data_IF_329669610359
#
_entry.id   IF_329669610359
#
_cell.length_a   1.000
_cell.length_b   1.000
_cell.length_c   1.000
_cell.angle_alpha   90.00
_cell.angle_beta   90.00
_cell.angle_gamma   90.00
#
_symmetry.space_group_name_H-M   'P 1'
#
loop_
_entity.id
_entity.type
_entity.pdbx_description
1 polymer ?
#
# COMPACT_ATOMS: atom_id res chain seq x y z
N UNK A 1 21.95 19.13 -7.24
CA UNK A 1 20.73 18.52 -6.26
C UNK A 1 19.50 17.85 -6.87
N UNK A 2 18.87 18.35 -7.92
CA UNK A 2 18.25 17.70 -8.76
C UNK A 2 17.88 15.85 -8.71
N UNK A 3 19.35 15.59 -9.28
CA UNK A 3 19.14 14.47 -9.53
C UNK A 3 19.16 13.74 -8.30
N UNK A 4 19.37 14.13 -7.13
CA UNK A 4 19.61 12.71 -5.47
C UNK A 4 18.21 13.29 -5.34
N UNK A 5 17.38 13.88 -5.73
CA UNK A 5 15.87 14.30 -4.70
C UNK A 5 15.13 13.47 -5.93
N UNK A 6 15.33 12.81 -6.76
CA UNK A 6 14.65 12.61 -8.08
C UNK A 6 14.96 10.90 -7.96
N UNK A 7 16.18 10.56 -6.88
CA UNK A 7 16.59 9.02 -7.08
C UNK A 7 16.11 8.57 -5.86
N UNK A 8 15.90 9.49 -4.50
CA UNK A 8 15.48 9.20 -3.35
C UNK A 8 13.75 9.24 -3.64
N UNK A 9 12.47 9.79 -4.57
CA UNK A 9 11.44 9.45 -4.78
C UNK A 9 11.20 8.28 -5.39
N UNK A 10 12.38 8.06 -6.48
CA UNK A 10 12.06 6.43 -7.17
C UNK A 10 12.24 5.71 -6.53
N UNK A 11 13.46 5.53 -5.74
CA UNK A 11 13.79 4.47 -4.74
C UNK A 11 12.43 4.27 -3.37
N UNK A 12 11.57 4.99 -2.85
CA UNK A 12 10.91 5.45 -1.99
C UNK A 12 9.51 4.39 -2.59
N UNK A 13 8.94 4.65 -4.03
CA UNK A 13 8.35 4.15 -4.75
C UNK A 13 8.48 2.95 -5.32
N UNK A 14 9.93 2.37 -5.37
CA UNK A 14 10.37 1.00 -6.06
C UNK A 14 10.06 0.09 -4.56
N UNK A 15 10.82 0.28 -3.45
CA UNK A 15 10.44 -0.04 -2.27
C UNK A 15 8.86 -0.38 -1.93
N UNK A 16 8.13 0.47 -2.00
CA UNK A 16 6.71 0.58 -1.76
C UNK A 16 6.25 -0.49 -2.65
N UNK A 17 6.20 -1.04 -3.43
CA UNK A 17 5.33 -1.33 -4.75
C UNK A 17 6.13 -3.14 -5.02
N UNK A 18 7.86 -2.80 -4.07
CA UNK A 18 8.39 -4.09 -4.30
C UNK A 18 7.57 -5.10 -3.16
N UNK A 19 7.25 -4.52 -1.90
CA UNK A 19 6.53 -5.08 -0.82
C UNK A 19 5.55 -5.51 -1.53
N UNK A 20 4.72 -5.05 -2.09
CA UNK A 20 3.50 -5.35 -2.66
C UNK A 20 3.70 -7.04 -3.55
N UNK A 21 4.69 -6.31 -4.60
CA UNK A 21 4.67 -7.61 -5.54
C UNK A 21 5.27 -8.67 -5.14
N UNK A 22 6.34 -8.86 -3.73
CA UNK A 22 6.65 -9.79 -2.84
C UNK A 22 5.98 -10.53 -2.42
N UNK A 23 4.59 -10.48 -1.67
CA UNK A 23 3.69 -11.26 -1.17
C UNK A 23 2.54 -11.60 -1.60
N UNK A 24 1.47 -10.33 -2.49
CA UNK A 24 0.33 -10.29 -2.42
C UNK A 24 -0.26 -11.16 -4.02
N UNK A 25 0.56 -11.83 -5.02
CA UNK A 25 0.30 -12.90 -5.52
C UNK A 25 0.13 -13.57 -5.06
N UNK A 26 1.50 -14.52 -4.64
CA UNK A 26 1.46 -15.81 -4.12
C UNK A 26 1.16 -16.42 -3.01
N UNK A 27 0.50 -15.58 -2.31
CA UNK A 27 -0.07 -15.67 -0.65
C UNK A 27 -1.39 -16.49 -1.43
N UNK A 28 -2.33 -16.32 -1.85
CA UNK A 28 -3.47 -17.42 -2.23
C UNK A 28 -3.01 -18.86 -2.82
N UNK A 29 -1.87 -18.74 -3.25
CA UNK A 29 -1.53 -20.21 -3.24
C UNK A 29 -0.76 -20.98 -2.38
N UNK A 30 -0.04 -20.44 -1.08
CA UNK A 30 0.81 -20.47 -0.34
C UNK A 30 -0.66 -20.93 0.67
N UNK A 31 -1.60 -20.13 0.65
CA UNK A 31 -2.77 -20.57 1.46
C UNK A 31 -3.53 -21.69 1.41
N UNK A 32 -3.34 -21.83 -0.22
CA UNK A 32 -4.38 -23.08 -0.16
C UNK A 32 -3.72 -24.13 -0.34
N UNK A 33 -2.24 -24.13 -1.17
CA UNK A 33 -1.91 -25.63 -1.11
C UNK A 33 -0.62 -26.38 0.02
N UNK A 34 -0.44 -24.54 0.79
CA UNK A 34 0.43 -25.38 1.98
C UNK A 34 -0.45 -25.54 3.28
N UNK A 35 -0.56 -24.30 3.86
CA UNK A 35 -1.62 -24.58 5.28
C UNK A 35 -3.10 -24.81 4.86
N UNK A 36 -3.51 -25.33 3.62
CA UNK A 36 -4.44 -25.92 3.63
C UNK A 36 -5.96 -25.15 3.90
N UNK A 37 -5.53 -23.58 3.90
CA UNK A 37 -7.19 -22.83 4.01
C UNK A 37 -8.01 -23.36 3.10
N UNK A 38 -9.28 -23.43 3.35
CA UNK A 38 -10.50 -23.52 2.36
C UNK A 38 -10.50 -21.82 1.73
N UNK A 39 -11.48 -22.15 0.45
CA UNK A 39 -11.60 -20.95 -0.32
C UNK A 39 -12.42 -19.77 0.22
N UNK A 40 -12.73 -20.34 1.06
CA UNK A 40 -13.46 -18.82 2.10
C UNK A 40 -12.65 -18.18 2.83
N UNK A 41 -11.85 -18.89 3.53
CA UNK A 41 -10.44 -18.59 4.41
C UNK A 41 -9.76 -17.68 3.55
N UNK A 42 -9.22 -18.52 2.44
CA UNK A 42 -8.45 -17.44 1.17
C UNK A 42 -9.49 -15.68 0.71
N UNK A 43 -10.69 -16.08 0.90
CA UNK A 43 -10.96 -14.97 0.25
C UNK A 43 -11.74 -13.84 1.45
N UNK A 44 -11.41 -14.37 2.87
CA UNK A 44 -11.62 -13.56 3.93
C UNK A 44 -9.75 -12.66 3.96
N UNK A 45 -9.12 -13.54 4.14
CA UNK A 45 -8.14 -13.37 3.84
C UNK A 45 -7.39 -11.40 2.94
N UNK A 46 -7.75 -11.99 1.61
CA UNK A 46 -8.18 -10.96 0.28
C UNK A 46 -9.01 -9.63 0.60
N UNK A 47 -9.99 -9.81 1.74
CA UNK A 47 -11.57 -9.46 1.65
C UNK A 47 -10.85 -7.96 2.94
N UNK A 48 -10.06 -8.95 3.58
CA UNK A 48 -9.33 -7.96 4.80
C UNK A 48 -8.52 -6.24 4.16
N UNK A 49 -7.84 -7.07 2.63
CA UNK A 49 -7.71 -5.36 2.06
C UNK A 49 -8.74 -4.38 1.73
N UNK A 50 -9.55 -5.21 1.24
CA UNK A 50 -10.96 -4.33 0.67
C UNK A 50 -11.55 -3.67 2.15
N UNK A 51 -11.40 -4.29 3.32
CA UNK A 51 -12.36 -3.78 4.23
C UNK A 51 -10.79 -2.33 5.13
N UNK A 52 -10.05 -2.95 5.12
CA UNK A 52 -8.73 -1.52 4.84
C UNK A 52 -8.40 -0.36 4.39
N UNK A 53 -9.39 -0.70 3.19
CA UNK A 53 -9.27 0.45 2.19
C UNK A 53 -10.12 1.60 2.27
N UNK A 54 -11.24 0.77 2.95
CA UNK A 54 -11.82 1.88 3.66
C UNK A 54 -11.93 2.73 4.63
N UNK A 55 -11.66 1.99 5.42
CA UNK A 55 -11.43 2.03 7.00
C UNK A 55 -9.74 3.24 6.83
N UNK A 56 -8.26 3.38 6.76
CA UNK A 56 -7.75 3.16 6.51
C UNK A 56 -7.12 4.59 6.48
N UNK A 57 -7.42 5.16 4.76
CA UNK A 57 -7.38 6.56 4.39
C UNK A 57 -7.97 7.45 5.49
N UNK A 58 -8.54 7.62 6.48
CA UNK A 58 -9.67 8.19 6.66
C UNK A 58 -8.75 8.47 8.14
N UNK A 59 -8.23 7.36 8.68
CA UNK A 59 -7.51 7.63 10.09
C UNK A 59 -5.76 8.24 9.62
N UNK A 60 -5.21 7.96 8.58
CA UNK A 60 -4.22 8.19 7.97
C UNK A 60 -4.14 9.55 8.05
N UNK A 61 -4.98 10.04 6.93
CA UNK A 61 -5.36 11.71 6.88
C UNK A 61 -5.40 12.25 7.80
N UNK A 62 -6.07 12.39 8.59
CA UNK A 62 -6.16 12.71 9.95
C UNK A 62 -4.88 12.97 10.51
N UNK A 63 -4.23 12.00 11.04
CA UNK A 63 -2.80 11.74 11.90
C UNK A 63 -1.51 12.78 11.18
N UNK A 64 -1.84 12.95 9.99
CA UNK A 64 -0.53 13.37 8.86
C UNK A 64 -1.03 14.85 8.77
N UNK A 65 -2.25 15.43 8.32
CA UNK A 65 -2.66 16.65 8.73
C UNK A 65 -2.38 17.29 10.05
N UNK A 66 -2.51 16.96 11.42
CA UNK A 66 -2.74 17.73 12.05
C UNK A 66 -1.36 17.03 13.23
N UNK A 67 -1.10 15.96 13.01
CA UNK A 67 0.03 15.54 14.37
C UNK A 67 1.70 15.72 13.72
N UNK A 68 1.96 14.82 12.65
CA UNK A 68 3.00 14.10 11.95
C UNK A 68 3.11 14.57 10.90
N UNK A 69 4.29 14.38 10.33
CA UNK A 69 4.84 14.77 8.93
C UNK A 69 4.55 13.19 8.35
N UNK A 70 4.47 13.10 7.07
CA UNK A 70 4.16 12.20 6.59
C UNK A 70 5.16 11.03 6.04
N UNK A 71 6.47 11.56 6.02
CA UNK A 71 7.69 10.73 6.48
C UNK A 71 7.63 9.79 7.78
N UNK A 72 7.65 10.89 8.99
CA UNK A 72 7.55 9.72 10.30
C UNK A 72 6.22 9.01 10.67
N UNK A 73 5.11 9.22 9.67
CA UNK A 73 3.82 8.35 9.80
C UNK A 73 4.20 6.84 8.93
N UNK A 74 4.72 7.14 7.67
CA UNK A 74 5.44 6.18 6.25
C UNK A 74 6.55 5.03 7.36
N UNK A 75 7.18 5.67 7.77
CA UNK A 75 7.79 4.85 8.89
C UNK A 75 7.67 4.06 9.89
N UNK A 76 6.52 4.76 10.78
CA UNK A 76 5.88 3.81 11.46
C UNK A 76 4.77 2.79 10.90
N UNK A 77 4.06 3.25 9.75
CA UNK A 77 3.18 2.43 9.10
C UNK A 77 4.14 1.31 8.54
N UNK A 78 5.52 0.82 7.78
CA UNK A 78 5.71 0.15 7.61
C UNK A 78 6.24 -0.71 8.44
N UNK A 79 7.43 -0.34 9.81
CA UNK A 79 7.88 -1.09 11.06
C UNK A 79 6.90 -1.44 11.62
N UNK A 80 5.52 -1.19 11.56
CA UNK A 80 4.43 -1.85 12.24
C UNK A 80 4.15 -3.01 10.86
N UNK A 81 3.74 -2.58 10.25
CA UNK A 81 3.39 -3.56 8.69
C UNK A 81 4.69 -4.91 9.11
N UNK A 82 6.23 -4.41 9.11
CA UNK A 82 7.17 -5.23 9.29
C UNK A 82 6.37 -6.55 10.11
N UNK A 83 6.40 -5.95 11.39
CA UNK A 83 6.16 -7.12 12.33
C UNK A 83 5.17 -7.82 12.18
N UNK A 84 4.10 -7.13 11.58
CA UNK A 84 2.89 -8.54 11.84
C UNK A 84 3.03 -9.23 10.30
N UNK A 85 3.61 -8.87 9.49
CA UNK A 85 4.36 -9.81 8.30
C UNK A 85 5.64 -10.80 8.63
N UNK A 86 6.31 -11.05 9.36
CA UNK A 86 7.07 -11.71 10.67
C UNK A 86 5.56 -12.59 11.62
N UNK A 87 4.91 -11.62 11.85
CA UNK A 87 4.18 -12.40 12.70
C UNK A 87 2.89 -13.65 11.83
N UNK A 88 2.89 -13.16 10.62
CA UNK A 88 1.96 -14.02 9.59
C UNK A 88 2.76 -14.74 8.88
N UNK A 89 4.57 -14.43 9.02
CA UNK A 89 5.18 -15.83 8.61
C UNK A 89 5.49 -17.29 9.95
N UNK A 90 5.03 -16.96 10.93
CA UNK A 90 5.25 -17.62 11.84
C UNK A 90 4.11 -18.11 12.57
N UNK A 91 2.74 -17.89 11.86
CA UNK A 91 1.64 -18.38 12.52
C UNK A 91 0.91 -18.86 11.03
N UNK A 92 0.71 -20.58 11.60
CA UNK A 92 0.10 -21.06 9.78
C UNK A 92 -1.45 -21.22 10.78
N UNK A 93 -1.99 -20.89 11.64
CA UNK A 93 -3.42 -21.23 12.23
C UNK A 93 -4.17 -19.52 11.76
N UNK A 94 -5.20 -19.76 11.00
CA UNK A 94 -6.09 -19.05 10.26
C UNK A 94 -7.01 -18.33 10.91
N UNK A 95 -7.41 -18.49 12.46
CA UNK A 95 -7.81 -17.61 13.45
C UNK A 95 -6.45 -16.44 14.08
N UNK A 96 -5.28 -16.67 13.59
CA UNK A 96 -4.28 -15.62 13.96
C UNK A 96 -4.07 -15.14 12.69
N UNK A 97 -3.96 -15.66 11.71
CA UNK A 97 -3.05 -15.25 10.16
C UNK A 97 -4.27 -14.11 10.02
N UNK A 98 -5.33 -14.33 9.90
CA UNK A 98 -6.50 -13.71 9.45
C UNK A 98 -6.46 -12.51 9.94
N UNK A 99 -6.91 -11.94 11.35
CA UNK A 99 -6.24 -10.76 12.36
C UNK A 99 -5.19 -10.00 11.81
N UNK A 100 -3.56 -10.91 11.40
CA UNK A 100 -2.56 -9.88 11.52
C UNK A 100 -2.72 -9.49 10.23
N UNK A 101 -3.51 -10.67 8.96
CA UNK A 101 -3.61 -9.58 7.83
C UNK A 101 -4.19 -8.73 7.97
N UNK A 102 -5.27 -8.33 8.92
CA UNK A 102 -6.35 -7.51 8.89
C UNK A 102 -5.44 -6.02 9.56
N UNK A 103 -4.81 -6.16 10.59
CA UNK A 103 -3.93 -5.26 10.70
C UNK A 103 -3.21 -4.70 9.93
N UNK A 104 -2.06 -5.91 9.44
CA UNK A 104 -1.17 -5.24 8.12
C UNK A 104 -1.89 -4.38 7.27
N UNK A 105 -3.29 -4.82 6.70
CA UNK A 105 -3.65 -4.08 5.80
C UNK A 105 -3.82 -2.71 5.95
N UNK A 106 -4.86 -2.84 7.40
CA UNK A 106 -4.74 -1.22 7.70
C UNK A 106 -3.47 -0.61 8.01
N UNK A 107 -2.71 -1.16 8.50
CA UNK A 107 -1.01 -0.75 7.84
C UNK A 107 -0.58 -0.22 6.90
N UNK A 108 -0.79 -0.83 5.88
CA UNK A 108 -0.28 -0.74 4.77
C UNK A 108 -0.93 0.09 3.67
N UNK A 109 -1.98 -0.04 3.45
CA UNK A 109 -2.77 0.66 2.34
C UNK A 109 -2.83 1.97 2.20
N UNK A 110 -2.77 2.32 3.75
CA UNK A 110 -2.75 3.94 3.46
C UNK A 110 -1.43 4.97 2.60
N UNK A 111 -0.35 3.74 3.08
CA UNK A 111 0.60 4.17 2.43
C UNK A 111 0.95 4.42 0.84
N UNK A 112 -0.14 3.98 -0.09
CA UNK A 112 0.37 3.78 -1.12
C UNK A 112 -0.29 5.28 -1.11
N UNK A 113 -1.03 5.90 -0.83
CA UNK A 113 -1.63 6.78 -0.89
C UNK A 113 -0.65 8.19 -0.55
N UNK A 114 -0.22 8.29 0.88
CA UNK A 114 0.79 8.31 1.40
C UNK A 114 2.41 8.87 0.72
N UNK A 115 2.46 7.49 0.20
CA UNK A 115 4.03 7.87 -0.50
C UNK A 115 4.01 8.55 -1.95
N UNK A 116 2.39 8.37 -2.29
CA UNK A 116 2.29 9.42 -3.86
C UNK A 116 1.90 10.78 -3.30
N UNK A 117 1.13 11.01 -2.15
CA UNK A 117 0.98 12.47 -2.01
C UNK A 117 2.74 13.04 -1.73
N UNK A 118 3.74 12.31 -0.79
CA UNK A 118 4.44 12.85 -0.58
C UNK A 118 5.70 12.96 -2.08
N UNK A 119 5.43 11.89 -2.63
CA UNK A 119 6.64 12.05 -3.99
C UNK A 119 5.59 13.38 -4.54
N UNK A 120 4.69 13.86 -4.86
CA UNK A 120 3.89 15.01 -5.93
C UNK A 120 4.14 16.28 -4.93
N UNK A 121 4.18 16.52 -3.50
CA UNK A 121 4.95 17.55 -3.14
C UNK A 121 6.22 17.85 -2.87
N UNK A 122 6.89 16.59 -3.38
CA UNK A 122 8.25 16.50 -3.62
C UNK A 122 8.80 17.77 -4.80
N UNK A 123 7.98 17.21 -5.58
CA UNK A 123 8.69 17.53 -7.46
C UNK A 123 8.80 19.13 -7.54
N UNK A 124 9.43 19.71 -8.53
CA UNK A 124 9.24 20.63 -9.17
C UNK A 124 7.97 21.20 -9.91
N UNK A 125 7.94 20.21 -11.03
CA UNK A 125 6.95 19.87 -11.61
C UNK A 125 6.11 18.61 -11.79
N UNK A 126 5.32 18.70 -10.65
CA UNK A 126 4.26 16.87 -10.65
C UNK A 126 4.07 16.70 -11.92
N UNK A 127 3.56 17.04 -12.76
CA UNK A 127 2.78 16.64 -14.40
C UNK A 127 3.75 16.10 -15.26
N UNK A 128 5.45 16.53 -15.27
CA UNK A 128 5.86 16.23 -15.97
C UNK A 128 6.60 14.77 -15.48
N UNK A 129 7.46 15.31 -13.54
CA UNK A 129 8.22 14.36 -13.41
C UNK A 129 7.66 13.04 -12.62
N UNK A 130 6.58 13.30 -12.46
CA UNK A 130 5.62 11.75 -11.55
C UNK A 130 6.05 10.74 -12.74
N UNK A 131 5.15 10.73 -13.48
CA UNK A 131 5.65 9.80 -14.45
C UNK A 131 6.46 8.70 -14.18
N UNK A 132 7.61 9.51 -14.45
CA UNK A 132 8.57 8.99 -14.71
C UNK A 132 9.42 8.40 -13.43
N UNK A 133 8.74 9.41 -11.70
CA UNK A 133 9.33 8.76 -10.41
C UNK A 133 8.23 7.19 -10.23
N UNK A 134 7.08 6.89 -10.71
CA UNK A 134 5.78 6.27 -10.30
C UNK A 134 6.53 5.10 -11.43
N UNK A 135 6.92 5.37 -12.13
CA UNK A 135 7.61 4.23 -13.34
C UNK A 135 8.41 3.23 -12.03
N UNK A 136 9.19 2.82 -11.26
CA UNK A 136 9.73 2.77 -10.68
C UNK A 136 9.16 1.73 -9.66
N UNK A 137 7.99 2.08 -9.45
CA UNK A 137 6.86 1.29 -8.44
C UNK A 137 6.36 -0.11 -9.60
N UNK A 138 6.70 0.43 -10.63
CA UNK A 138 6.15 -1.11 -11.74
C UNK A 138 7.31 -1.88 -11.36
N UNK A 139 8.86 -1.38 -11.46
CA UNK A 139 10.01 -1.96 -12.25
C UNK A 139 10.18 -2.66 -10.39
N UNK A 140 9.74 -2.12 -9.11
CA UNK A 140 9.59 -2.69 -8.04
C UNK A 140 8.80 -3.97 -8.03
N UNK A 141 7.38 -3.76 -8.77
CA UNK A 141 6.32 -4.91 -8.80
C UNK A 141 7.02 -6.32 -9.54
N UNK A 142 7.76 -6.03 -10.82
CA UNK A 142 8.10 -6.68 -11.16
C UNK A 142 9.28 -7.54 -10.37
N UNK A 143 10.78 -7.23 -10.37
CA UNK A 143 11.34 -7.36 -9.52
C UNK A 143 11.13 -8.05 -8.61
N UNK A 144 10.27 -7.76 -7.50
CA UNK A 144 9.68 -8.43 -6.45
C UNK A 144 9.20 -10.09 -6.81
N UNK A 145 8.29 -10.11 -7.89
CA UNK A 145 7.78 -11.02 -8.67
C UNK A 145 8.95 -12.26 -9.22
N UNK A 146 9.90 -11.20 -9.98
CA UNK A 146 10.98 -12.53 -9.92
C UNK A 146 12.08 -13.00 -9.18
N UNK A 147 12.00 -12.62 -8.14
CA UNK A 147 12.75 -13.07 -7.38
C UNK A 147 11.77 -14.11 -6.44
N UNK A 148 10.32 -13.90 -6.21
CA UNK A 148 10.12 -14.94 -5.87
C UNK A 148 9.82 -16.36 -6.96
N UNK A 149 9.35 -16.00 -7.84
CA UNK A 149 8.92 -17.29 -9.38
C UNK A 149 10.69 -17.62 -9.04
N UNK A 150 12.12 -16.89 -9.43
CA UNK A 150 13.64 -17.79 -9.51
C UNK A 150 13.52 -18.33 -8.09
N UNK A 151 13.34 -18.15 -7.14
CA UNK A 151 13.35 -18.79 -5.86
C UNK A 151 12.33 -19.92 -5.45
N UNK A 152 11.55 -20.21 -6.64
CA UNK A 152 10.18 -21.13 -6.66
C UNK A 152 9.83 -21.41 -4.92
N UNK A 153 9.27 -19.65 -4.41
CA UNK A 153 8.79 -19.74 -3.42
C UNK A 153 7.21 -19.32 -3.26
N UNK A 154 6.64 -19.71 -4.32
CA UNK A 154 5.41 -19.56 -4.59
C UNK A 154 4.45 -20.31 -3.15
N UNK A 155 4.99 -21.44 -3.17
CA UNK A 155 4.34 -22.10 -2.36
C UNK A 155 5.00 -22.04 -0.43
N UNK A 156 5.51 -21.50 -0.32
CA UNK A 156 6.31 -21.20 0.95
C UNK A 156 6.00 -19.94 1.63
N UNK A 157 5.99 -19.33 3.13
CA UNK A 157 6.29 -18.49 3.40
C UNK A 157 7.48 -17.32 3.28
N UNK A 158 7.92 -17.54 2.57
CA UNK A 158 9.55 -16.24 2.55
C UNK A 158 8.81 -15.69 1.53
N UNK A 159 7.89 -15.29 0.94
CA UNK A 159 7.22 -13.77 0.68
C UNK A 159 7.26 -13.18 1.75
N UNK A 160 6.42 -13.48 2.49
CA UNK A 160 6.21 -12.60 3.71
C UNK A 160 7.13 -12.01 4.78
N UNK A 161 8.19 -13.10 4.47
CA UNK A 161 9.55 -12.74 5.33
C UNK A 161 10.20 -11.09 4.08
N UNK A 162 10.63 -11.63 2.86
CA UNK A 162 11.18 -10.86 2.07
C UNK A 162 10.05 -9.37 2.17
N UNK A 163 8.73 -9.65 2.27
CA UNK A 163 8.21 -8.52 1.98
C UNK A 163 8.51 -7.67 3.69
N UNK A 164 8.61 -8.14 4.53
CA UNK A 164 8.87 -7.90 6.30
C UNK A 164 9.83 -7.11 5.91
N UNK A 165 10.95 -7.88 5.89
CA UNK A 165 12.20 -7.02 5.11
C UNK A 165 12.17 -5.91 4.33
N UNK A 166 12.17 -5.47 3.20
CA UNK A 166 11.35 -4.72 2.18
C UNK A 166 10.92 -3.71 3.37
N UNK A 167 9.93 -4.08 3.79
CA UNK A 167 9.05 -3.07 4.61
C UNK A 167 9.93 -2.10 5.80
N UNK A 168 10.91 -3.00 6.65
CA UNK A 168 11.73 -2.65 7.51
C UNK A 168 12.44 -2.04 6.53
N UNK A 169 12.93 -1.80 5.90
CA UNK A 169 13.70 -1.18 4.49
C UNK A 169 13.43 0.62 4.99
N UNK A 170 11.79 -0.07 3.98
CA UNK A 170 11.87 1.11 3.49
C UNK A 170 11.37 2.33 5.07
N UNK A 171 10.72 1.75 6.27
CA UNK A 171 10.39 2.32 7.28
C UNK A 171 11.62 3.14 7.27
N UNK A 172 12.74 2.46 8.10
CA UNK A 172 13.97 2.93 8.26
C UNK A 172 14.35 4.45 7.08
N UNK A 173 14.41 3.88 5.95
CA UNK A 173 14.37 5.06 4.87
C UNK A 173 13.87 5.75 5.19
N UNK A 174 12.25 6.21 5.27
CA UNK A 174 11.27 7.30 5.72
C UNK A 174 11.94 8.09 6.53
N UNK A 175 12.82 7.35 8.14
CA UNK A 175 13.23 8.85 8.50
C UNK A 175 13.98 9.42 8.44
N UNK A 176 14.63 9.21 7.09
CA UNK A 176 15.40 9.89 6.74
C UNK A 176 14.97 10.88 5.37
N UNK A 177 13.88 10.89 4.99
CA UNK A 177 13.28 11.47 3.92
C UNK A 177 13.00 13.42 4.40
N UNK A 178 13.03 13.94 4.02
CA UNK A 178 12.84 15.49 3.76
C UNK A 178 11.75 15.50 4.47
N UNK A 179 11.80 16.12 5.83
CA UNK A 179 10.19 16.67 6.26
C UNK A 179 9.41 17.56 5.72
N UNK A 180 8.08 17.22 4.95
CA UNK A 180 7.10 18.00 4.46
C UNK A 180 6.16 18.74 5.52
N UNK A 181 6.52 19.82 6.03
CA UNK A 181 5.36 20.27 6.46
C UNK A 181 4.37 19.82 6.31
N UNK A 182 3.51 19.87 7.05
CA UNK A 182 1.93 19.43 7.05
C UNK A 182 1.66 20.75 6.67
N UNK A 183 0.65 20.62 5.72
CA UNK A 183 0.10 21.86 5.14
C UNK A 183 -0.85 22.31 6.14
N UNK A 184 -0.09 23.44 6.59
CA UNK A 184 -0.89 24.46 7.74
C UNK A 184 -1.69 25.24 6.57
N UNK A 185 -3.10 24.92 7.22
CA UNK A 185 -4.06 25.78 6.49
C UNK A 185 -5.34 25.15 6.05
N UNK A 186 -5.34 23.77 6.16
CA UNK A 186 -6.90 23.66 6.47
C UNK A 186 -6.60 22.25 7.41
N UNK A 187 -7.39 22.34 8.77
CA UNK A 187 -7.34 21.28 9.66
C UNK A 187 -8.92 21.08 9.51
N UNK A 188 -8.83 20.41 8.63
CA UNK A 188 -10.38 19.50 8.23
C UNK A 188 -10.56 19.16 9.74
N UNK A 189 -11.18 19.81 10.36
CA UNK A 189 -11.85 19.50 11.64
C UNK A 189 -12.63 18.43 12.01
N UNK A 190 -13.33 17.60 10.61
CA UNK A 190 -14.00 16.96 11.23
C UNK A 190 -13.87 15.60 10.17
N UNK A 191 -14.31 14.35 10.19
CA UNK A 191 -14.83 13.32 9.46
C UNK A 191 -16.16 13.88 8.89
N UNK A 192 -16.87 15.06 8.99
CA UNK A 192 -17.80 15.79 8.37
C UNK A 192 -17.44 16.42 6.64
N UNK A 193 -15.99 16.74 6.77
CA UNK A 193 -15.20 17.08 6.16
C UNK A 193 -14.90 16.44 4.58
N UNK A 194 -14.89 14.94 5.19
CA UNK A 194 -14.45 14.11 4.74
C UNK A 194 -15.64 13.55 3.65
N UNK A 195 -17.25 13.25 4.17
CA UNK A 195 -17.88 13.01 3.86
C UNK A 195 -18.47 15.06 3.03
N UNK A 196 -17.86 15.96 2.62
CA UNK A 196 -18.19 16.72 2.37
C UNK A 196 -19.15 17.23 1.21
N UNK A 197 -19.90 17.97 1.24
CA UNK A 197 -20.90 18.28 -0.47
C UNK A 197 -20.40 18.14 -1.29
N UNK A 198 -18.63 19.24 -1.37
CA UNK A 198 -17.95 19.09 -2.68
C UNK A 198 -17.90 17.45 -3.08
N UNK A 199 -17.19 16.54 -2.42
CA UNK A 199 -17.43 15.16 -2.84
C UNK A 199 -18.34 14.66 -3.42
N UNK A 200 -19.65 14.57 -2.96
CA UNK A 200 -20.73 14.14 -3.37
C UNK A 200 -21.48 15.19 -4.43
N UNK A 201 -21.13 16.49 -4.83
CA UNK A 201 -20.80 17.12 -6.02
C UNK A 201 -20.29 16.83 -7.01
N UNK A 202 -19.01 16.10 -6.84
CA UNK A 202 -17.92 15.39 -8.08
C UNK A 202 -18.69 13.51 -8.05
N UNK A 203 -19.48 13.32 -7.50
CA UNK A 203 -20.41 12.05 -7.92
C UNK A 203 -21.51 12.45 -8.50
N UNK A 204 -22.01 13.88 -8.88
CA UNK A 204 -23.10 14.10 -9.44
C UNK A 204 -22.05 14.43 -11.31
N UNK A 205 -20.94 14.34 -11.29
CA UNK A 205 -20.48 15.03 -12.80
C UNK A 205 -19.93 13.51 -13.48
N UNK A 206 -20.94 13.33 -14.26
CA UNK A 206 -20.83 12.59 -15.40
C UNK A 206 -19.34 12.06 -15.94
N UNK A 207 -18.47 12.91 -16.54
CA UNK A 207 -17.20 12.45 -16.19
C UNK A 207 -16.52 11.71 -15.02
N UNK A 208 -16.84 12.22 -14.01
CA UNK A 208 -16.06 11.54 -12.68
C UNK A 208 -16.73 10.33 -12.28
N UNK A 209 -18.06 10.03 -12.85
CA UNK A 209 -18.55 9.01 -12.70
C UNK A 209 -18.14 7.75 -13.36
N UNK A 210 -18.27 8.07 -15.04
CA UNK A 210 -17.40 7.28 -15.91
C UNK A 210 -15.97 7.18 -15.58
N UNK A 211 -14.90 7.79 -15.19
CA UNK A 211 -13.95 7.68 -14.86
C UNK A 211 -13.71 6.80 -13.58
N UNK A 212 -14.59 6.44 -12.61
CA UNK A 212 -14.57 5.77 -11.61
C UNK A 212 -15.70 4.52 -11.80
N UNK A 213 -16.84 4.47 -12.84
CA UNK A 213 -16.96 2.96 -12.96
C UNK A 213 -15.72 2.15 -14.02
N UNK A 214 -15.31 2.97 -14.88
CA UNK A 214 -14.22 2.49 -15.92
C UNK A 214 -13.37 1.95 -14.80
N UNK A 215 -12.78 2.90 -13.99
CA UNK A 215 -11.80 2.41 -13.05
C UNK A 215 -11.70 1.37 -12.46
N UNK A 216 -13.49 1.11 -11.67
CA UNK A 216 -13.62 0.00 -11.06
C UNK A 216 -13.27 -1.78 -11.85
N UNK A 217 -14.37 -1.44 -13.12
CA UNK A 217 -14.18 -2.30 -13.92
C UNK A 217 -12.79 -2.79 -14.19
N UNK A 218 -11.95 -1.58 -14.62
CA UNK A 218 -10.10 -2.21 -15.05
C UNK A 218 -9.39 -3.15 -13.44
N UNK A 219 -9.95 -2.57 -12.64
CA UNK A 219 -9.45 -3.16 -11.59
C UNK A 219 -10.31 -4.71 -10.82
N UNK A 220 -11.24 -4.91 -11.32
CA UNK A 220 -12.05 -5.98 -11.08
C UNK A 220 -11.71 -7.15 -12.07
N UNK A 221 -11.36 -6.90 -13.37
CA UNK A 221 -11.00 -7.88 -14.24
C UNK A 221 -9.41 -8.57 -13.50
N UNK A 222 -8.55 -7.53 -12.98
CA UNK A 222 -7.36 -8.55 -12.64
C UNK A 222 -7.75 -9.51 -11.15
N UNK A 223 -8.96 -9.08 -10.38
CA UNK A 223 -8.86 -9.87 -9.56
C UNK A 223 -9.86 -11.01 -9.06
N UNK A 224 -10.59 -11.01 -10.26
CA UNK A 224 -11.12 -11.86 -11.27
C UNK A 224 -10.34 -13.05 -11.86
N UNK A 225 -9.40 -12.78 -12.27
CA UNK A 225 -8.52 -13.81 -12.79
C UNK A 225 -7.11 -14.20 -12.23
N UNK A 226 -7.05 -13.42 -11.20
CA UNK A 226 -6.07 -14.33 -10.01
C UNK A 226 -6.51 -14.69 -8.90
N UNK A 227 -8.02 -14.94 -8.90
CA UNK A 227 -8.54 -15.81 -7.97
C UNK A 227 -10.06 -17.04 -8.65
N UNK A 228 -9.41 -16.93 -10.27
CA UNK A 228 -10.02 -18.15 -10.42
C UNK A 228 -8.91 -19.54 -11.26
#
# INVERSE_FOLDING_TARGET
MKNKKYVQLSILLLLQFMIWGSWYVTTGTYLLQTLHFSGSEVGLVYGAMSVAAFISPIFVGFITDKYFSASKVLAFLHIGGSICLVAMYSYTDFNVFYPLTLLYAVLYLPTFALSSSYVLQQLEDPSKQFPGVRVWGSIGWIIAGNIVGLLSWEKTANPLLLSASLSLILGVYALFLTKVPSVEGKSSNSIKEFFSVEIIQLFKQRDFLIFMISLTLLYAIPIAYYYS
#
